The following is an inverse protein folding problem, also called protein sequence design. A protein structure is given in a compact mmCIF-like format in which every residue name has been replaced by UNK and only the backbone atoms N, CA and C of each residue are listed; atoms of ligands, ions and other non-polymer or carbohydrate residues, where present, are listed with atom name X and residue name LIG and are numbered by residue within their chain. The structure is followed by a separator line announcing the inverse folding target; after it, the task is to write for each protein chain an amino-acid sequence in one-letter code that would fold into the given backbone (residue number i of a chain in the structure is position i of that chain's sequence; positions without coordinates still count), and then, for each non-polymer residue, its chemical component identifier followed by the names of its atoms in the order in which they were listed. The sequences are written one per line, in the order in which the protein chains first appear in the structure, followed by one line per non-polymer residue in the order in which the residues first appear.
data_IF_567192540692
#
_entry.id   IF_567192540692
#
_cell.length_a   1.000
_cell.length_b   1.000
_cell.length_c   1.000
_cell.angle_alpha   90.00
_cell.angle_beta   90.00
_cell.angle_gamma   90.00
#
_symmetry.space_group_name_H-M   'P 1'
#
loop_
_entity.id
_entity.type
_entity.pdbx_description
1 polymer ?
#
# COMPACT_ATOMS: atom_id res chain seq x y z
N UNK A 1 8.98 -8.16 1.98
CA UNK A 1 7.88 -6.86 2.32
C UNK A 1 6.77 -6.71 1.05
N UNK A 2 5.80 -6.76 0.84
CA UNK A 2 4.73 -6.19 -0.17
C UNK A 2 3.98 -4.91 -0.07
N UNK A 3 4.46 -4.44 -1.29
CA UNK A 3 3.68 -3.02 -1.67
C UNK A 3 2.30 -3.14 -2.74
N UNK A 4 1.55 -3.64 -2.20
CA UNK A 4 0.02 -3.53 -2.79
C UNK A 4 -0.28 -2.25 -3.67
N UNK A 5 -0.18 -1.59 -5.01
CA UNK A 5 -0.80 -0.78 -5.19
C UNK A 5 -1.48 -0.23 -6.80
N UNK A 6 -2.39 0.60 -6.24
CA UNK A 6 -3.30 0.80 -7.84
C UNK A 6 -3.19 2.04 -8.57
N UNK A 7 -3.47 2.22 -9.32
CA UNK A 7 -3.38 3.69 -10.86
C UNK A 7 -2.08 3.79 -10.31
N UNK A 8 -2.13 5.04 -10.27
CA UNK A 8 -0.87 6.16 -10.59
C UNK A 8 -0.28 5.97 -9.26
N UNK A 9 -0.56 5.42 -8.25
CA UNK A 9 0.52 4.68 -7.12
C UNK A 9 1.80 3.98 -7.55
N UNK A 10 1.30 3.37 -8.26
CA UNK A 10 2.22 2.06 -8.82
C UNK A 10 3.44 2.52 -8.93
N UNK A 11 3.54 3.76 -9.46
CA UNK A 11 4.89 4.11 -9.95
C UNK A 11 5.59 4.78 -8.47
N UNK A 12 5.05 4.96 -7.77
CA UNK A 12 5.45 5.13 -6.76
C UNK A 12 5.65 4.05 -5.46
N UNK A 13 5.59 3.51 -5.80
CA UNK A 13 5.46 1.79 -4.98
C UNK A 13 6.95 1.39 -5.84
N UNK A 14 6.87 1.61 -7.01
CA UNK A 14 8.07 0.99 -7.35
C UNK A 14 9.53 1.83 -7.20
N UNK A 15 8.92 2.60 -7.30
CA UNK A 15 10.35 3.90 -6.60
C UNK A 15 10.73 3.53 -5.17
N UNK A 16 9.97 3.24 -4.05
CA UNK A 16 10.04 2.73 -3.05
C UNK A 16 10.47 1.70 -2.81
N UNK A 17 10.10 0.31 -3.62
CA UNK A 17 11.25 -0.70 -3.74
C UNK A 17 12.17 -0.44 -4.04
N UNK A 18 12.87 0.11 -5.06
CA UNK A 18 14.18 0.53 -6.03
C UNK A 18 14.94 1.23 -4.53
N UNK A 19 14.52 2.14 -3.69
CA UNK A 19 15.14 2.54 -2.60
C UNK A 19 15.56 1.49 -1.56
N UNK A 20 14.44 0.79 -1.51
CA UNK A 20 14.28 -0.16 -0.11
C UNK A 20 15.23 -1.62 -0.21
N UNK A 21 15.23 -1.29 -1.44
CA UNK A 21 16.40 -2.44 -2.47
C UNK A 21 17.96 -2.30 -2.28
N UNK A 22 17.83 -1.16 -2.21
CA UNK A 22 19.84 -0.01 -2.15
C UNK A 22 19.50 -0.37 -0.35
N UNK A 23 18.84 -0.53 0.22
CA UNK A 23 19.14 -0.73 1.56
C UNK A 23 19.10 -2.14 2.32
N UNK A 24 18.55 -2.88 1.13
CA UNK A 24 19.18 -4.32 1.78
C UNK A 24 17.36 -5.58 2.15
N UNK A 25 16.72 -4.05 1.86
CA UNK A 25 15.29 -4.88 1.79
C UNK A 25 14.59 -5.28 1.08
N UNK A 26 14.07 -6.57 0.26
CA UNK A 26 13.48 -6.60 -0.60
C UNK A 26 12.12 -6.54 -1.11
N UNK A 27 11.02 -5.82 -1.57
CA UNK A 27 10.40 -5.36 -1.55
C UNK A 27 9.68 -6.07 -2.85
N UNK A 28 8.28 -6.84 -3.02
CA UNK A 28 7.69 -6.93 -3.87
C UNK A 28 6.39 -6.19 -4.51
N UNK A 29 6.52 -5.69 -5.57
CA UNK A 29 5.09 -4.91 -5.71
C UNK A 29 4.04 -5.55 -6.26
N UNK A 30 2.73 -5.48 -5.87
CA UNK A 30 1.89 -5.95 -6.79
C UNK A 30 1.03 -4.95 -7.37
N UNK A 31 0.84 -4.83 -8.78
CA UNK A 31 -0.03 -3.42 -8.61
C UNK A 31 -1.41 -4.43 -9.09
N UNK A 32 -2.49 -3.99 -8.75
CA UNK A 32 -3.74 -4.49 -8.26
C UNK A 32 -4.92 -3.24 -9.07
N UNK A 33 -4.88 -3.40 -10.43
CA UNK A 33 -5.72 -2.49 -11.33
C UNK A 33 -7.24 -3.03 -10.93
N UNK A 34 -7.96 -3.69 -10.26
CA UNK A 34 -8.89 -3.94 -10.09
C UNK A 34 -9.33 -4.35 -8.87
N UNK A 35 -10.30 -4.07 -8.07
CA UNK A 35 -10.67 -4.40 -6.40
C UNK A 35 -11.62 -4.77 -6.79
N UNK A 36 -12.41 -4.89 -7.16
CA UNK A 36 -13.38 -6.18 -8.16
C UNK A 36 -13.54 -6.46 -9.11
N UNK A 37 -13.26 -8.16 -9.24
CA UNK A 37 -13.09 -9.11 -8.15
C UNK A 37 -11.19 -8.30 -7.67
N UNK A 38 -11.25 -8.22 -7.15
CA UNK A 38 -10.24 -8.52 -6.57
C UNK A 38 -8.95 -9.71 -6.23
N UNK A 39 -7.73 -9.82 -7.07
CA UNK A 39 -7.22 -10.73 -7.10
C UNK A 39 -6.95 -11.68 -5.78
N UNK A 40 -7.37 -11.86 -5.08
CA UNK A 40 -7.50 -12.97 -3.64
C UNK A 40 -6.16 -13.60 -3.63
N UNK A 41 -5.90 -14.41 -4.83
CA UNK A 41 -5.09 -15.42 -4.22
C UNK A 41 -3.69 -14.89 -4.47
N UNK A 42 -3.50 -13.93 -5.04
CA UNK A 42 -2.17 -12.74 -5.54
C UNK A 42 -1.93 -12.32 -3.74
N UNK A 43 -3.11 -11.61 -3.10
CA UNK A 43 -3.25 -11.05 -1.87
C UNK A 43 -2.98 -11.78 -1.12
N UNK A 44 -3.09 -13.39 -1.16
CA UNK A 44 -3.05 -14.36 0.21
C UNK A 44 -1.87 -14.85 -0.29
N UNK A 45 -1.23 -14.75 -1.00
CA UNK A 45 0.32 -15.55 -1.58
C UNK A 45 1.12 -14.43 -1.07
N UNK A 46 0.95 -13.12 -0.88
CA UNK A 46 1.90 -11.83 -0.20
C UNK A 46 1.44 -12.00 1.27
N UNK A 47 0.07 -12.66 2.47
CA UNK A 47 0.10 -13.12 3.64
C UNK A 47 0.41 -14.42 3.89
N UNK A 48 0.76 -15.39 3.29
CA UNK A 48 1.16 -16.47 3.53
C UNK A 48 2.37 -16.51 3.58
N UNK A 49 3.50 -15.53 2.71
CA UNK A 49 4.65 -15.95 2.20
C UNK A 49 5.73 -14.53 2.95
N UNK A 50 4.90 -13.58 2.87
CA UNK A 50 5.66 -12.16 3.23
C UNK A 50 5.18 -12.12 4.32
N UNK A 51 4.13 -11.19 4.78
CA UNK A 51 3.83 -11.31 5.96
C UNK A 51 3.51 -10.05 5.95
N UNK A 52 4.17 -9.25 5.16
CA UNK A 52 4.16 -7.86 6.08
C UNK A 52 3.86 -7.16 4.06
N UNK A 53 2.55 -5.87 4.66
CA UNK A 53 1.72 -5.61 3.45
C UNK A 53 1.87 -3.76 3.61
N UNK A 54 2.09 -3.13 2.71
CA UNK A 54 1.73 -1.86 2.64
C UNK A 54 0.55 -1.43 1.55
N UNK A 55 -0.16 -1.24 1.70
CA UNK A 55 -1.44 -0.55 0.31
C UNK A 55 -1.28 0.55 -0.04
N UNK A 56 -1.07 1.24 -0.78
CA UNK A 56 -1.18 2.44 -1.54
C UNK A 56 -2.03 2.91 -2.39
N UNK A 57 -2.80 3.71 -2.43
CA UNK A 57 -3.76 3.76 -3.30
C UNK A 57 -4.24 5.69 -3.04
N UNK A 58 -4.63 6.07 -4.45
CA UNK A 58 -5.24 7.47 -4.33
C UNK A 58 -6.58 7.38 -4.01
N UNK A 59 -6.90 6.60 -3.82
CA UNK A 59 -8.35 6.82 -3.50
C UNK A 59 -8.98 6.86 -1.90
N UNK A 60 -9.82 7.29 -1.37
CA UNK A 60 -10.33 7.40 -0.06
C UNK A 60 -10.24 5.63 0.42
N UNK A 61 -9.64 5.65 1.98
CA UNK A 61 -8.92 4.64 2.08
C UNK A 61 -10.40 3.49 2.61
N UNK A 62 -11.01 4.45 3.37
CA UNK A 62 -12.45 3.50 3.55
C UNK A 62 -12.92 2.12 3.00
N UNK A 63 -13.08 2.89 1.82
CA UNK A 63 -13.45 1.60 0.76
C UNK A 63 -12.73 1.27 -0.52
N UNK A 64 -11.37 1.51 -0.16
CA UNK A 64 -10.44 1.05 -1.39
C UNK A 64 -10.01 -0.43 -1.07
N UNK A 65 -8.41 -0.54 -2.13
CA UNK A 65 -7.89 -1.15 -1.74
C UNK A 65 -7.48 -1.99 -0.87
N UNK A 66 -6.95 -0.68 0.11
CA UNK A 66 -6.93 -1.02 1.59
C UNK A 66 -7.78 -2.14 2.45
N UNK A 67 -8.91 -1.50 2.24
CA UNK A 67 -9.85 -2.10 3.02
C UNK A 67 -10.49 -3.38 2.38
N UNK A 68 -10.27 -3.85 1.38
CA UNK A 68 -10.22 -5.09 0.33
C UNK A 68 -9.05 -6.08 0.89
N UNK A 69 -8.12 -5.46 0.97
CA UNK A 69 -6.95 -6.59 2.26
C UNK A 69 -6.92 -6.62 3.20
N UNK A 70 -7.32 -5.72 3.98
CA UNK A 70 -7.03 -5.50 5.35
C UNK A 70 -8.39 -6.98 5.62
N UNK A 71 -9.63 -6.88 5.01
CA UNK A 71 -10.19 -8.40 5.04
C UNK A 71 -9.99 -9.07 4.88
N UNK A 72 -8.87 -9.58 4.05
CA UNK A 72 -8.22 -10.76 3.86
C UNK A 72 -7.57 -10.98 5.17
N UNK A 73 -6.42 -9.98 5.65
CA UNK A 73 -5.51 -10.33 6.63
C UNK A 73 -5.99 -10.13 7.78
N UNK A 74 -6.95 -9.51 8.04
CA UNK A 74 -8.07 -10.30 9.14
C UNK A 74 -8.46 -11.40 9.04
N UNK A 75 -8.62 -12.34 8.41
CA UNK A 75 -9.25 -13.38 8.47
C UNK A 75 -8.37 -14.50 8.54
N UNK A 76 -6.89 -13.97 7.90
CA UNK A 76 -5.68 -15.08 8.23
C UNK A 76 -5.07 -14.45 9.11
N UNK A 77 -5.44 -13.91 10.18
CA UNK A 77 -4.22 -13.24 11.33
C UNK A 77 -2.60 -13.37 11.17
N UNK A 78 -2.29 -13.82 10.23
CA UNK A 78 -0.46 -13.83 9.47
C UNK A 78 -0.33 -12.85 8.74
N UNK A 79 -0.46 -11.48 8.82
CA UNK A 79 0.54 -10.05 8.40
C UNK A 79 -0.16 -9.49 9.37
N UNK A 80 1.03 -8.39 8.79
CA UNK A 80 0.90 -6.89 9.37
C UNK A 80 0.49 -6.01 8.09
N UNK A 81 -0.49 -5.02 8.30
CA UNK A 81 -0.88 -4.70 7.34
C UNK A 81 -0.40 -2.70 7.69
N UNK A 82 0.19 -1.74 6.76
CA UNK A 82 -0.12 -0.35 6.90
C UNK A 82 -0.87 0.07 5.31
N UNK A 83 -1.74 0.97 5.94
CA UNK A 83 -2.07 1.71 4.77
C UNK A 83 -2.08 2.75 4.03
N UNK A 84 -1.80 3.22 3.21
CA UNK A 84 -1.27 4.74 2.65
C UNK A 84 -2.42 4.90 1.28
N UNK A 85 -3.12 5.75 1.71
CA UNK A 85 -4.56 6.50 1.51
C UNK A 85 -4.85 7.84 1.62
N UNK A 86 -5.89 8.53 0.91
CA UNK A 86 -6.17 9.32 1.33
C UNK A 86 -7.53 9.24 2.33
N UNK A 87 -7.14 10.07 3.73
CA UNK A 87 -7.32 10.15 4.76
C UNK A 87 -9.13 10.87 4.28
N UNK A 88 -10.51 10.78 4.80
CA UNK A 88 -11.82 11.26 4.68
C UNK A 88 -11.85 12.35 5.55
N UNK A 89 -11.68 13.31 4.72
CA UNK A 89 -11.38 14.77 5.00
C UNK A 89 -12.06 15.56 4.41
N UNK A 90 -13.37 16.23 4.67
CA UNK A 90 -14.32 16.93 4.37
C UNK A 90 -13.74 18.21 4.15
N UNK A 91 -14.09 18.61 2.86
CA UNK A 91 -13.82 19.90 2.68
C UNK A 91 -11.87 20.37 2.05
N UNK A 92 -11.47 19.30 1.86
CA UNK A 92 -10.03 19.36 1.48
C UNK A 92 -10.14 19.44 -0.41
N UNK A 93 -9.23 20.19 -0.39
CA UNK A 93 -9.34 20.82 -1.47
C UNK A 93 -8.19 21.24 -2.34
N UNK A 94 -7.24 20.67 -3.17
CA UNK A 94 -6.18 21.04 -3.32
C UNK A 94 -5.68 20.39 -4.73
N UNK A 95 -4.51 20.80 -5.46
CA UNK A 95 -4.47 19.67 -6.65
C UNK A 95 -3.83 18.40 -6.52
N UNK A 96 -3.88 17.78 -6.92
CA UNK A 96 -4.04 16.26 -6.73
C UNK A 96 -2.43 15.93 -6.38
N UNK A 97 -1.39 16.26 -6.82
CA UNK A 97 -0.18 16.49 -6.03
C UNK A 97 0.10 16.62 -4.83
N UNK A 98 -0.56 17.94 -4.77
CA UNK A 98 -0.93 18.30 -3.13
C UNK A 98 -1.53 17.19 -2.41
N UNK A 99 -2.58 16.65 -2.60
CA UNK A 99 -3.30 16.13 -1.93
C UNK A 99 -2.78 14.81 -1.99
N UNK A 100 -1.62 13.97 -2.35
CA UNK A 100 -1.08 13.08 -2.41
C UNK A 100 -0.04 13.75 -0.94
N UNK A 101 0.73 14.51 -1.30
CA UNK A 101 1.82 14.91 0.18
C UNK A 101 0.75 14.76 1.15
N UNK A 102 -0.32 15.78 1.03
CA UNK A 102 -1.21 15.95 2.44
C UNK A 102 -1.34 14.44 3.51
N UNK A 103 -1.73 13.40 2.40
CA UNK A 103 -2.22 12.20 2.87
C UNK A 103 -1.17 11.23 3.21
N UNK A 104 0.54 11.54 3.04
CA UNK A 104 1.37 10.74 3.10
C UNK A 104 1.49 9.91 1.71
N UNK A 105 0.91 10.28 0.90
CA UNK A 105 1.31 9.06 -0.69
C UNK A 105 2.41 9.67 -0.99
N UNK A 106 3.31 9.51 -0.35
CA UNK A 106 4.46 9.98 -0.98
C UNK A 106 5.85 8.56 -0.98
N UNK A 107 6.79 8.72 -1.84
CA UNK A 107 7.72 7.50 -1.88
C UNK A 107 8.87 7.46 -0.13
N UNK A 108 9.04 8.20 0.01
CA UNK A 108 9.45 8.71 1.20
C UNK A 108 8.69 8.04 2.32
N UNK A 109 7.33 8.74 2.59
CA UNK A 109 6.49 7.63 3.72
C UNK A 109 6.21 6.20 3.52
N UNK A 110 6.09 5.63 2.02
CA UNK A 110 6.38 4.26 2.15
C UNK A 110 7.25 3.69 2.27
N UNK A 111 8.74 4.39 2.18
CA UNK A 111 10.26 3.91 2.74
C UNK A 111 10.12 3.56 4.16
N UNK A 112 9.64 4.90 4.49
CA UNK A 112 9.57 4.17 6.31
C UNK A 112 8.83 3.67 6.86
N UNK A 113 7.09 3.63 6.13
CA UNK A 113 6.87 2.40 6.48
C UNK A 113 6.98 1.28 6.62
N UNK A 114 7.60 0.99 5.52
CA UNK A 114 8.74 -0.83 5.38
C UNK A 114 9.48 -0.57 6.08
N UNK A 115 10.09 0.48 6.51
CA UNK A 115 11.40 0.15 7.45
C UNK A 115 11.13 -0.18 9.15
N UNK A 116 9.63 0.13 9.32
CA UNK A 116 9.14 0.23 10.80
C UNK A 116 8.86 -0.99 10.88
N UNK A 117 8.10 -1.82 9.32
CA UNK A 117 7.49 -3.35 9.56
C UNK A 117 8.68 -4.33 9.33
N UNK A 118 10.05 -3.56 9.46
CA UNK A 118 10.93 -4.24 9.37
C UNK A 118 11.63 -4.69 10.53
N UNK A 119 11.43 -4.09 11.46
CA UNK A 119 11.52 -4.04 13.43
C UNK A 119 10.76 -5.29 13.70
#
# INVERSE_FOLDING_TARGET
MAIIANGDTVTLALQAARQLQEQGIEARVLDMHTIKPLDVEAVKDCIENIGRIITVEDHNILNGLGSAVADLVAESGKAVLRRVGIQDQFGQSAPYERLLEMNGITVENIVELAKELQK
#
